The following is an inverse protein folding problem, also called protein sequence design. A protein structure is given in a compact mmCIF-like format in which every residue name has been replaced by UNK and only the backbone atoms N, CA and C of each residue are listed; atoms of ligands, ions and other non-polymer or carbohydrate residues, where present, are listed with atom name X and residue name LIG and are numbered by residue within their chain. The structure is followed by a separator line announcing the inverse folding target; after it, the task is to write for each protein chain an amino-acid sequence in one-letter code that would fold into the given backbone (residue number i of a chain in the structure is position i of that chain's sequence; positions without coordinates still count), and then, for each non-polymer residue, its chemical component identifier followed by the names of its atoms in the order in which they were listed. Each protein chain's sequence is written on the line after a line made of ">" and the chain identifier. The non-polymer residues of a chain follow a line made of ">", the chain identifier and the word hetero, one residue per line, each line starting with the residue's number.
data_IF_872701008082
#
_entry.id   IF_872701008082
#
_cell.length_a   1.000
_cell.length_b   1.000
_cell.length_c   1.000
_cell.angle_alpha   90.00
_cell.angle_beta   90.00
_cell.angle_gamma   90.00
#
_symmetry.space_group_name_H-M   'P 1'
#
loop_
_entity.id
_entity.type
_entity.pdbx_description
1 polymer ?
#
# COMPACT_ATOMS: atom_id res chain seq x y z
N UNK A 1 -30.89 7.40 -0.49
CA UNK A 1 -30.98 7.20 -1.47
C UNK A 1 -30.60 5.56 -1.71
N UNK A 2 -30.91 4.47 -2.50
CA UNK A 2 -30.67 3.32 -2.31
C UNK A 2 -29.76 3.07 -3.69
N UNK A 3 -28.45 2.55 -4.14
CA UNK A 3 -28.25 1.78 -5.23
C UNK A 3 -29.12 0.99 -5.91
N UNK A 4 -29.17 0.80 -7.61
CA UNK A 4 -29.49 0.14 -8.61
C UNK A 4 -28.91 -1.53 -8.05
N UNK A 5 -28.86 -2.37 -8.54
CA UNK A 5 -28.42 -4.00 -8.51
C UNK A 5 -27.51 -3.45 -10.15
N UNK A 6 -27.95 -2.78 -10.97
CA UNK A 6 -27.48 -2.66 -12.37
C UNK A 6 -25.61 -2.70 -11.85
N UNK A 7 -25.59 -1.51 -10.85
CA UNK A 7 -24.37 -1.14 -10.69
C UNK A 7 -23.59 -2.12 -9.64
N UNK A 8 -24.35 -2.87 -9.15
CA UNK A 8 -23.48 -3.90 -8.35
C UNK A 8 -23.00 -5.01 -9.43
N UNK A 9 -23.88 -5.35 -10.35
CA UNK A 9 -22.88 -6.51 -11.22
C UNK A 9 -22.09 -5.98 -12.39
N UNK A 10 -21.49 -4.70 -12.70
CA UNK A 10 -20.56 -4.34 -13.18
C UNK A 10 -19.02 -4.52 -12.62
N UNK A 11 -19.40 -4.36 -10.22
CA UNK A 11 -17.91 -4.73 -10.22
C UNK A 11 -18.24 -6.26 -10.15
N UNK A 12 -17.25 -7.04 -11.20
CA UNK A 12 -16.67 -8.56 -11.20
C UNK A 12 -15.76 -8.59 -9.57
N UNK A 13 -15.04 -9.69 -9.37
CA UNK A 13 -14.19 -9.75 -8.46
C UNK A 13 -13.33 -8.86 -8.80
N UNK A 14 -13.03 -8.27 -8.96
CA UNK A 14 -11.87 -6.92 -9.20
C UNK A 14 -12.28 -6.28 -8.05
N UNK A 15 -13.07 -6.57 -6.72
CA UNK A 15 -12.98 -5.89 -5.68
C UNK A 15 -11.53 -6.09 -4.85
N UNK A 16 -10.99 -5.00 -5.42
CA UNK A 16 -9.54 -4.69 -4.56
C UNK A 16 -10.24 -3.71 -3.39
N UNK A 17 -10.58 -4.14 -2.28
CA UNK A 17 -10.70 -3.67 -1.17
C UNK A 17 -10.15 -2.80 -0.41
N UNK A 18 -10.03 -1.74 -0.85
CA UNK A 18 -9.17 -0.70 -0.15
C UNK A 18 -9.86 -0.33 1.03
N UNK A 19 -8.72 -0.96 2.60
CA UNK A 19 -9.77 -1.37 3.74
C UNK A 19 -9.68 -0.22 4.46
N UNK A 20 -10.83 0.50 5.18
CA UNK A 20 -11.28 1.49 5.64
C UNK A 20 -10.13 1.81 7.07
N UNK A 21 -9.21 2.47 7.19
CA UNK A 21 -8.80 2.18 8.62
C UNK A 21 -9.42 3.91 9.12
N UNK A 22 -9.12 3.87 10.63
CA UNK A 22 -9.74 5.26 11.46
C UNK A 22 -9.55 6.44 10.93
N UNK A 23 -10.61 7.24 11.36
CA UNK A 23 -10.18 8.98 10.76
C UNK A 23 -10.40 9.28 8.88
N UNK A 24 -11.47 8.22 8.69
CA UNK A 24 -11.93 8.36 7.21
C UNK A 24 -10.64 8.24 6.52
N UNK A 25 -9.70 7.37 6.42
CA UNK A 25 -8.50 6.63 5.70
C UNK A 25 -8.79 5.32 4.92
N UNK A 26 -7.74 4.98 4.38
CA UNK A 26 -7.83 4.08 3.33
C UNK A 26 -6.24 3.57 3.61
N UNK A 27 -5.94 2.30 3.77
CA UNK A 27 -5.06 1.08 3.26
C UNK A 27 -5.23 0.59 2.00
N UNK A 28 -4.40 0.15 0.99
CA UNK A 28 -4.50 -0.59 0.06
C UNK A 28 -4.84 -1.90 -0.19
N UNK A 29 -4.42 -2.47 0.67
CA UNK A 29 -4.94 -3.90 1.01
C UNK A 29 -4.33 -4.32 1.86
N UNK A 30 -5.19 -5.19 2.41
CA UNK A 30 -4.90 -6.40 4.20
C UNK A 30 -5.39 -7.36 3.12
N UNK A 31 -3.75 -8.34 3.57
CA UNK A 31 -3.77 -10.10 3.02
C UNK A 31 -3.82 -10.54 4.15
N UNK A 32 -4.48 -11.93 4.44
CA UNK A 32 -3.97 -12.94 5.70
C UNK A 32 -3.52 -11.94 6.92
N UNK A 33 -2.17 -12.10 7.00
CA UNK A 33 -1.53 -11.71 8.08
C UNK A 33 -0.77 -10.09 7.84
N UNK A 34 -0.76 -9.50 6.70
CA UNK A 34 0.07 -8.14 5.97
C UNK A 34 -0.92 -6.99 5.77
N UNK A 35 -0.47 -5.87 5.83
CA UNK A 35 -1.23 -4.49 5.67
C UNK A 35 0.09 -3.97 4.51
N UNK A 36 -1.10 -3.97 3.48
CA UNK A 36 0.26 -3.38 2.43
C UNK A 36 -0.37 -2.05 1.68
N UNK A 37 0.91 -0.93 1.48
CA UNK A 37 0.13 -0.09 0.63
C UNK A 37 1.13 0.11 -0.29
N UNK A 38 1.14 0.86 -1.09
CA UNK A 38 1.86 1.21 -2.92
C UNK A 38 1.28 2.45 -3.01
N UNK A 39 2.65 2.96 -2.99
CA UNK A 39 3.34 4.07 -2.69
C UNK A 39 3.84 4.37 -4.29
N UNK A 40 3.13 5.45 -4.99
CA UNK A 40 3.32 5.80 -6.98
C UNK A 40 4.07 7.01 -7.29
N UNK A 41 4.27 7.81 -6.10
CA UNK A 41 4.19 8.98 -6.63
C UNK A 41 5.38 9.73 -6.16
N UNK A 42 6.74 8.50 -5.17
CA UNK A 42 7.89 9.13 -5.20
C UNK A 42 8.55 10.07 -4.60
N UNK A 43 7.52 10.68 -3.93
CA UNK A 43 7.96 12.03 -2.99
C UNK A 43 7.89 11.37 -1.63
N UNK A 44 8.72 12.12 -0.64
CA UNK A 44 8.76 11.97 0.78
C UNK A 44 7.98 12.19 1.43
N UNK A 45 6.95 13.13 1.10
CA UNK A 45 5.64 13.51 2.14
C UNK A 45 4.92 12.19 1.81
N UNK A 46 4.43 11.74 0.22
CA UNK A 46 3.61 10.44 0.24
C UNK A 46 4.24 9.11 0.89
N UNK A 47 5.53 8.93 0.95
CA UNK A 47 6.09 7.68 1.59
C UNK A 47 5.39 7.49 2.82
N UNK A 48 5.88 9.00 3.38
CA UNK A 48 5.84 9.37 5.09
C UNK A 48 3.94 9.04 5.28
N UNK A 49 3.06 9.32 4.33
CA UNK A 49 2.02 9.53 4.48
C UNK A 49 1.67 7.91 4.64
N UNK A 50 1.96 7.31 3.06
CA UNK A 50 1.73 5.48 3.17
C UNK A 50 2.44 5.06 4.42
N UNK A 51 3.75 5.51 5.44
CA UNK A 51 3.96 4.80 6.44
C UNK A 51 3.28 4.73 7.82
N UNK A 52 2.49 6.26 7.59
CA UNK A 52 1.78 6.85 8.92
C UNK A 52 0.63 5.67 8.99
N UNK A 53 0.12 4.76 7.92
CA UNK A 53 -1.03 4.69 7.42
C UNK A 53 -0.95 2.74 7.69
N UNK A 54 0.41 2.57 7.68
CA UNK A 54 0.64 1.34 7.48
C UNK A 54 1.22 1.22 9.32
N UNK A 55 1.64 2.24 9.76
CA UNK A 55 1.85 2.34 11.63
C UNK A 55 0.75 2.34 12.29
N UNK A 56 -0.68 2.64 11.61
CA UNK A 56 -1.95 1.64 12.37
C UNK A 56 -2.25 0.07 12.98
N UNK A 57 -1.56 -0.22 11.94
CA UNK A 57 -1.81 -1.88 11.52
C UNK A 57 -0.79 -2.69 12.94
N UNK A 58 -0.81 -2.82 14.14
CA UNK A 58 -0.48 -3.68 14.98
C UNK A 58 0.03 -5.01 14.97
N UNK A 59 -0.89 -5.47 14.86
CA UNK A 59 -1.03 -6.96 14.53
C UNK A 59 -0.70 -7.82 13.62
N UNK A 60 0.08 -6.94 12.25
CA UNK A 60 0.39 -7.08 11.26
C UNK A 60 1.59 -6.83 10.78
N UNK A 61 1.93 -7.58 9.76
CA UNK A 61 2.99 -7.15 8.88
C UNK A 61 2.95 -6.11 7.95
N UNK A 62 3.87 -5.34 7.77
CA UNK A 62 3.35 -4.27 7.10
C UNK A 62 4.38 -4.12 6.16
N UNK A 63 3.59 -4.02 4.90
CA UNK A 63 4.51 -3.65 3.79
C UNK A 63 4.21 -2.53 2.63
N UNK A 64 5.26 -2.01 2.31
CA UNK A 64 5.54 -0.56 1.38
C UNK A 64 5.73 -1.07 0.62
N UNK A 65 5.24 -0.77 -0.62
CA UNK A 65 5.57 -0.90 -1.96
C UNK A 65 5.92 0.43 -2.39
N UNK A 66 6.86 0.46 -3.15
CA UNK A 66 7.16 1.27 -4.07
C UNK A 66 8.09 1.25 -5.49
N UNK A 67 7.97 1.92 -6.60
CA UNK A 67 8.99 1.97 -7.44
C UNK A 67 10.33 1.74 -7.32
N UNK A 68 11.00 1.10 -8.32
CA UNK A 68 12.52 0.54 -7.66
C UNK A 68 13.28 1.95 -8.11
N UNK A 69 12.85 2.84 -8.60
CA UNK A 69 13.86 4.27 -8.43
C UNK A 69 13.45 5.24 -7.27
N UNK A 70 12.50 4.71 -6.42
CA UNK A 70 11.98 5.55 -5.00
C UNK A 70 12.42 3.99 -3.64
N UNK A 71 13.04 3.56 -4.13
CA UNK A 71 13.35 2.48 -2.48
C UNK A 71 14.61 3.28 -1.77
N UNK A 72 15.56 3.67 -2.78
CA UNK A 72 16.45 4.44 -1.65
C UNK A 72 16.21 5.37 -0.66
N UNK A 73 15.29 6.19 -0.92
CA UNK A 73 14.16 7.04 -0.46
C UNK A 73 13.46 6.76 0.35
N UNK A 74 12.26 5.67 0.36
CA UNK A 74 11.57 4.79 0.84
C UNK A 74 12.38 4.20 2.16
N UNK A 75 13.77 3.91 2.01
CA UNK A 75 14.46 3.29 3.03
C UNK A 75 14.73 4.32 3.95
N UNK A 76 14.93 5.65 3.36
CA UNK A 76 15.69 6.91 4.62
C UNK A 76 14.17 7.04 4.98
N UNK A 77 13.09 7.36 4.36
CA UNK A 77 11.80 7.72 5.41
C UNK A 77 11.34 6.46 6.62
N UNK A 78 11.40 5.61 6.21
CA UNK A 78 11.73 4.01 7.29
C UNK A 78 12.05 4.48 8.12
N UNK A 79 13.65 4.77 7.87
CA UNK A 79 14.37 4.62 9.11
C UNK A 79 14.15 5.86 10.11
N UNK A 80 13.96 7.12 9.61
CA UNK A 80 13.80 8.13 10.36
C UNK A 80 12.37 8.00 11.18
N UNK A 81 11.29 7.23 10.24
CA UNK A 81 9.81 6.89 11.23
C UNK A 81 10.02 5.88 11.97
N UNK A 82 10.98 5.36 12.27
CA UNK A 82 11.45 4.12 13.43
C UNK A 82 10.02 3.12 13.29
N UNK A 83 9.74 2.96 11.80
CA UNK A 83 8.61 2.02 11.33
C UNK A 83 9.02 0.75 11.23
N UNK A 84 8.40 -0.40 11.86
CA UNK A 84 9.13 -1.59 11.51
C UNK A 84 8.01 -2.25 10.19
N UNK A 85 9.06 -1.94 8.88
CA UNK A 85 7.93 -2.43 7.61
C UNK A 85 8.88 -2.96 6.76
N UNK A 86 8.83 -3.48 5.97
CA UNK A 86 9.43 -4.34 4.69
C UNK A 86 9.06 -3.68 3.81
N UNK A 87 10.26 -2.60 3.17
CA UNK A 87 10.64 -2.62 1.75
C UNK A 87 9.96 -3.19 0.31
N UNK A 88 9.28 -2.97 -0.67
CA UNK A 88 9.37 -4.20 -1.95
C UNK A 88 9.19 -3.27 -3.24
N UNK A 89 10.14 -3.61 -3.83
CA UNK A 89 9.14 -2.77 -5.32
C UNK A 89 8.70 -2.98 -6.03
N UNK A 90 7.96 -2.20 -6.60
CA UNK A 90 6.58 -2.89 -7.57
C UNK A 90 6.77 -3.29 -8.93
N UNK A 91 8.03 -3.04 -9.60
CA UNK A 91 8.64 -3.92 -10.67
C UNK A 91 8.82 -5.28 -10.14
N UNK A 92 8.12 -6.19 -10.20
CA UNK A 92 8.44 -8.11 -10.14
C UNK A 92 9.78 -8.35 -10.83
N UNK A 93 10.03 -8.91 -10.67
CA UNK A 93 11.41 -10.15 -11.77
C UNK A 93 10.84 -9.38 -12.77
N UNK A 94 12.11 -8.90 -13.21
CA UNK A 94 12.45 -8.14 -14.92
C UNK A 94 13.40 -9.71 -15.13
N UNK A 95 12.71 -10.85 -16.12
CA UNK A 95 13.80 -11.61 -16.97
C UNK A 95 13.91 -10.55 -18.30
N UNK A 96 15.19 -10.77 -18.10
CA UNK A 96 16.23 -10.27 -19.14
C UNK A 96 15.98 -11.70 -20.09
N UNK A 97 16.05 -11.60 -21.11
CA UNK A 97 16.65 -12.72 -22.36
C UNK A 97 17.73 -11.81 -23.07
N UNK A 98 18.90 -12.06 -23.72
CA UNK A 98 19.90 -11.28 -24.69
C UNK A 98 19.45 -11.63 -25.99
#
# INVERSE_FOLDING_TARGET
>A
MSESRSHKAGKGNAARTEVSIPGNRRLDAIRGISAIEVERGGTARKIDQALSRLATQANRAKILRVPQNDMPLAVECVRKKRVNVTVTNLAKTKRIKP
#
